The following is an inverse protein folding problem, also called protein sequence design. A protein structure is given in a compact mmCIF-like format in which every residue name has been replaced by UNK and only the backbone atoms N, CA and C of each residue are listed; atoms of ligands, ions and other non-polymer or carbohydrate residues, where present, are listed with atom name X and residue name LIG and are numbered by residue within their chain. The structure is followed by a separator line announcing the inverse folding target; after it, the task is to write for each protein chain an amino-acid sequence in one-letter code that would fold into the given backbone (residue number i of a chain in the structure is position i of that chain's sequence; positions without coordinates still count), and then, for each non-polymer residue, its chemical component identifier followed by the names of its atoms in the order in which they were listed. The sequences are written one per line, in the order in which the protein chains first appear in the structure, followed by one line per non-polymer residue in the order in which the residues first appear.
data_IF_232582148424
#
_entry.id   IF_232582148424
#
_cell.length_a   1.000
_cell.length_b   1.000
_cell.length_c   1.000
_cell.angle_alpha   90.00
_cell.angle_beta   90.00
_cell.angle_gamma   90.00
#
_symmetry.space_group_name_H-M   'P 1'
#
loop_
_entity.id
_entity.type
_entity.pdbx_description
1 polymer ?
#
# COMPACT_ATOMS: atom_id res chain seq x y z
N UNK A 1 24.44 -60.13 29.65
CA UNK A 1 24.15 -58.93 29.50
C UNK A 1 24.20 -58.47 27.94
N UNK A 2 22.54 -58.22 27.94
CA UNK A 2 22.21 -57.77 26.54
C UNK A 2 22.54 -56.18 26.59
N UNK A 3 22.99 -55.69 25.55
CA UNK A 3 23.10 -54.67 25.81
C UNK A 3 21.72 -53.43 25.06
N UNK A 4 21.00 -52.87 26.06
CA UNK A 4 19.29 -51.73 25.15
C UNK A 4 20.25 -51.14 24.39
N UNK A 5 19.89 -50.74 23.44
CA UNK A 5 20.14 -50.42 21.69
C UNK A 5 19.17 -48.78 22.13
N UNK A 6 19.80 -47.94 22.50
CA UNK A 6 18.40 -46.49 22.59
C UNK A 6 17.53 -46.04 21.45
N UNK A 7 16.67 -45.69 21.72
CA UNK A 7 15.67 -45.18 20.80
C UNK A 7 16.03 -43.63 20.61
N UNK A 8 16.43 -43.35 19.45
CA UNK A 8 16.27 -42.33 18.81
C UNK A 8 15.05 -41.57 18.84
N UNK A 9 14.56 -40.35 19.26
CA UNK A 9 13.43 -39.59 19.08
C UNK A 9 13.91 -39.07 17.45
N UNK A 10 12.93 -39.78 16.84
CA UNK A 10 12.76 -39.47 15.75
C UNK A 10 11.71 -37.76 15.38
N UNK A 11 11.83 -36.74 15.55
CA UNK A 11 11.41 -35.48 15.41
C UNK A 11 10.71 -35.93 13.90
N UNK A 12 9.56 -36.27 13.94
CA UNK A 12 8.53 -36.18 12.62
C UNK A 12 8.38 -35.00 12.34
N UNK A 13 8.69 -34.74 10.80
CA UNK A 13 8.52 -33.06 10.18
C UNK A 13 7.08 -33.07 10.08
N UNK A 14 6.36 -31.72 10.43
CA UNK A 14 5.17 -31.63 9.92
C UNK A 14 4.87 -31.99 8.94
N UNK A 15 3.85 -32.59 8.76
CA UNK A 15 3.22 -32.59 7.29
C UNK A 15 2.47 -31.48 6.94
N UNK A 16 3.21 -30.57 5.85
CA UNK A 16 2.90 -29.89 5.53
C UNK A 16 1.68 -29.48 3.89
N UNK A 17 0.97 -29.11 4.20
CA UNK A 17 -0.56 -29.04 3.10
C UNK A 17 0.35 -28.47 1.97
N UNK A 18 -0.34 -29.12 1.10
CA UNK A 18 0.44 -28.95 -0.49
C UNK A 18 -0.90 -27.70 -0.71
N UNK A 19 -2.37 -27.66 -0.21
CA UNK A 19 -3.08 -27.21 -0.74
C UNK A 19 -3.27 -25.79 -0.19
N UNK A 20 -2.41 -24.87 1.20
CA UNK A 20 -2.21 -23.90 1.68
C UNK A 20 -0.52 -23.27 1.27
N UNK A 21 -0.09 -23.95 0.03
CA UNK A 21 1.28 -23.74 -0.73
C UNK A 21 2.33 -23.24 0.15
N UNK A 22 2.89 -24.23 0.84
CA UNK A 22 3.19 -23.89 2.24
C UNK A 22 4.87 -24.48 2.01
N UNK A 23 5.53 -22.99 1.76
CA UNK A 23 7.58 -23.51 1.24
C UNK A 23 7.97 -22.79 2.45
N UNK A 24 8.51 -23.95 3.47
CA UNK A 24 9.10 -23.07 4.74
C UNK A 24 10.72 -22.81 4.77
N UNK A 25 10.76 -21.57 4.18
CA UNK A 25 12.79 -21.20 4.51
C UNK A 25 13.25 -21.88 5.16
N UNK A 26 14.75 -22.75 4.64
CA UNK A 26 15.52 -22.97 5.64
C UNK A 26 16.66 -22.51 5.86
N UNK A 27 17.46 -21.55 4.72
CA UNK A 27 18.50 -21.11 4.82
C UNK A 27 18.98 -20.18 5.68
N UNK A 28 19.58 -20.36 6.55
CA UNK A 28 19.79 -19.32 7.85
C UNK A 28 20.60 -17.96 7.14
N UNK A 29 21.52 -18.27 6.03
CA UNK A 29 22.02 -17.20 5.62
C UNK A 29 20.87 -16.13 4.67
N UNK A 30 20.01 -16.51 4.45
CA UNK A 30 18.81 -16.14 3.82
C UNK A 30 18.26 -14.95 5.18
N UNK A 31 17.91 -15.62 5.88
CA UNK A 31 16.77 -15.52 7.16
C UNK A 31 17.66 -14.07 8.09
N UNK A 32 18.70 -14.46 8.05
CA UNK A 32 19.74 -13.67 8.51
C UNK A 32 19.70 -12.43 7.78
N UNK A 33 20.15 -12.21 6.31
CA UNK A 33 20.19 -11.55 5.24
C UNK A 33 18.42 -10.55 5.43
N UNK A 34 17.53 -11.30 5.44
CA UNK A 34 16.03 -10.69 5.71
C UNK A 34 15.94 -9.67 6.79
N UNK A 35 16.18 -10.55 7.74
CA UNK A 35 16.45 -9.52 9.34
C UNK A 35 17.04 -8.08 9.07
N UNK A 36 18.58 -8.45 8.54
CA UNK A 36 19.51 -7.72 8.35
C UNK A 36 19.00 -6.02 7.81
N UNK A 37 18.45 -6.55 6.73
CA UNK A 37 17.71 -5.86 5.81
C UNK A 37 16.20 -5.33 6.31
N UNK A 38 15.47 -6.13 6.90
CA UNK A 38 14.63 -5.47 7.98
C UNK A 38 14.79 -4.25 8.78
N UNK A 39 16.09 -4.12 9.21
CA UNK A 39 16.28 -2.80 10.53
C UNK A 39 15.71 -3.00 10.92
N UNK A 40 15.00 -3.89 11.73
CA UNK A 40 14.74 -3.85 12.98
C UNK A 40 14.99 -3.03 14.20
N UNK A 41 14.50 -2.35 14.70
CA UNK A 41 14.45 -0.96 15.83
C UNK A 41 14.27 -2.00 17.57
N UNK A 42 14.75 -1.92 18.42
CA UNK A 42 14.76 -3.00 19.54
C UNK A 42 13.38 -2.31 20.12
N UNK A 43 12.59 -1.16 19.86
CA UNK A 43 11.61 -1.18 20.28
C UNK A 43 10.09 -1.24 19.72
N UNK A 44 10.92 -2.12 17.90
CA UNK A 44 9.49 -2.43 17.18
C UNK A 44 8.84 -3.68 18.17
N UNK A 45 7.41 -3.59 17.60
CA UNK A 45 6.37 -4.41 17.34
C UNK A 45 6.64 -4.69 16.23
N UNK A 46 6.84 -6.37 16.00
CA UNK A 46 7.11 -7.05 14.01
C UNK A 46 5.80 -7.60 14.22
N UNK A 47 5.01 -7.93 13.10
CA UNK A 47 4.31 -8.81 12.72
C UNK A 47 4.77 -9.78 11.75
N UNK A 48 4.38 -10.90 12.22
CA UNK A 48 4.83 -12.11 11.10
C UNK A 48 3.50 -12.61 10.52
N UNK A 49 3.68 -13.16 9.07
CA UNK A 49 2.44 -13.63 8.75
C UNK A 49 2.40 -14.74 8.08
N UNK A 50 2.27 -15.89 8.86
CA UNK A 50 2.62 -17.97 8.20
C UNK A 50 3.70 -17.57 8.75
N UNK A 51 4.36 -17.76 10.04
CA UNK A 51 5.63 -18.02 10.92
C UNK A 51 6.06 -19.28 10.28
N UNK A 52 5.35 -20.68 10.05
CA UNK A 52 5.23 -21.61 9.97
C UNK A 52 6.40 -22.46 11.10
N UNK A 53 7.30 -23.05 11.09
CA UNK A 53 7.95 -23.63 11.30
C UNK A 53 8.73 -22.69 12.78
N UNK A 54 8.78 -21.74 12.60
CA UNK A 54 9.10 -20.27 13.09
C UNK A 54 10.92 -20.43 13.24
N UNK A 55 11.32 -20.63 11.93
CA UNK A 55 12.97 -20.13 11.30
C UNK A 55 13.08 -18.81 11.41
N UNK A 56 11.83 -17.80 10.96
CA UNK A 56 12.34 -16.38 10.54
C UNK A 56 11.92 -15.62 11.91
N UNK A 57 10.62 -16.77 12.85
CA UNK A 57 10.13 -15.91 14.08
C UNK A 57 11.29 -15.94 15.49
N UNK A 58 12.09 -16.95 15.55
CA UNK A 58 13.50 -16.91 16.23
C UNK A 58 14.36 -15.76 16.13
N UNK A 59 14.68 -15.64 14.97
CA UNK A 59 15.75 -14.37 14.68
C UNK A 59 14.45 -13.33 14.67
N UNK A 60 13.60 -12.58 14.80
CA UNK A 60 13.18 -11.64 14.71
C UNK A 60 12.67 -11.46 16.55
N UNK A 61 12.37 -12.47 17.24
CA UNK A 61 12.51 -12.57 18.82
C UNK A 61 13.96 -12.10 19.36
N UNK A 62 14.89 -12.34 18.81
CA UNK A 62 16.27 -11.70 19.29
C UNK A 62 16.47 -10.31 19.15
N UNK A 63 15.46 -9.83 18.13
CA UNK A 63 16.05 -8.41 17.61
C UNK A 63 14.94 -7.10 18.20
N UNK A 64 13.66 -7.69 18.24
CA UNK A 64 12.36 -6.74 18.47
C UNK A 64 12.27 -6.75 20.18
N UNK A 65 11.23 -5.77 20.41
CA UNK A 65 10.51 -5.83 21.52
C UNK A 65 9.58 -6.63 21.89
N UNK A 66 8.71 -6.89 20.87
CA UNK A 66 7.56 -8.17 20.70
C UNK A 66 7.62 -8.26 18.91
N UNK A 67 6.63 -9.60 18.84
CA UNK A 67 6.67 -10.16 17.67
C UNK A 67 5.12 -11.04 18.00
N UNK A 68 4.33 -10.45 16.73
CA UNK A 68 2.84 -10.85 16.82
C UNK A 68 2.99 -11.57 15.48
N UNK A 69 2.69 -12.94 15.57
CA UNK A 69 2.78 -14.15 14.95
C UNK A 69 1.26 -14.38 14.54
N UNK A 70 0.99 -14.74 12.94
CA UNK A 70 -0.13 -14.50 12.62
C UNK A 70 -0.47 -16.00 11.86
N UNK A 71 -0.84 -17.17 12.02
CA UNK A 71 -0.80 -18.50 11.34
C UNK A 71 -1.96 -18.89 11.57
N UNK A 72 -2.45 -19.15 10.52
CA UNK A 72 -4.01 -20.43 9.74
C UNK A 72 -3.69 -21.56 9.73
N UNK A 73 -2.46 -22.43 9.71
CA UNK A 73 -2.43 -23.62 10.39
C UNK A 73 -2.31 -23.94 11.98
N UNK A 74 -2.99 -24.16 12.09
CA UNK A 74 -3.17 -24.82 14.01
C UNK A 74 -1.80 -25.69 14.58
N UNK A 75 -1.97 -26.29 13.12
CA UNK A 75 -0.58 -27.60 13.47
C UNK A 75 0.72 -27.15 13.53
N UNK A 76 0.98 -25.99 12.59
CA UNK A 76 2.48 -25.40 12.63
C UNK A 76 2.14 -23.95 13.86
N UNK A 77 1.08 -23.58 13.73
CA UNK A 77 1.12 -22.92 15.21
C UNK A 77 1.38 -23.21 16.16
N UNK A 78 0.59 -24.71 16.80
CA UNK A 78 1.00 -25.85 17.87
C UNK A 78 2.54 -26.15 18.10
N UNK A 79 3.23 -26.23 17.01
CA UNK A 79 5.17 -26.25 16.66
C UNK A 79 5.56 -25.17 16.56
N UNK A 80 5.14 -24.24 16.62
CA UNK A 80 5.92 -22.86 16.48
C UNK A 80 5.57 -22.53 18.24
N UNK A 81 4.66 -23.00 19.10
CA UNK A 81 4.70 -23.06 20.56
C UNK A 81 5.70 -23.85 21.18
N UNK A 82 5.45 -25.29 20.61
CA UNK A 82 6.41 -26.22 21.57
C UNK A 82 7.98 -25.61 20.87
N UNK A 83 8.29 -25.29 19.64
CA UNK A 83 10.03 -24.90 19.34
C UNK A 83 10.19 -23.78 20.13
N UNK A 84 9.48 -22.83 20.84
CA UNK A 84 9.64 -21.28 21.77
C UNK A 84 9.80 -21.33 23.00
N UNK A 85 8.79 -22.61 23.41
CA UNK A 85 8.64 -22.66 25.27
C UNK A 85 9.59 -22.91 25.83
N UNK A 86 10.21 -22.14 26.99
CA UNK A 86 11.44 -22.23 27.61
C UNK A 86 12.23 -21.43 26.79
N UNK A 87 12.46 -21.12 25.71
CA UNK A 87 13.42 -20.23 25.28
C UNK A 87 13.07 -18.54 25.90
N UNK A 88 14.63 -17.76 25.88
CA UNK A 88 14.58 -16.25 27.18
C UNK A 88 13.47 -15.48 26.14
N UNK A 89 13.15 -15.40 25.40
CA UNK A 89 12.33 -14.70 24.42
C UNK A 89 10.56 -15.05 24.05
N UNK A 90 10.47 -16.16 24.73
CA UNK A 90 9.10 -16.62 24.17
C UNK A 90 7.98 -15.87 24.74
N UNK A 91 8.00 -14.97 25.87
CA UNK A 91 7.28 -13.32 26.23
C UNK A 91 7.26 -12.30 25.30
N UNK A 92 8.24 -12.66 24.57
CA UNK A 92 8.23 -11.62 23.01
C UNK A 92 6.98 -11.99 22.26
N UNK A 93 6.47 -13.23 22.54
CA UNK A 93 6.14 -14.03 21.56
C UNK A 93 4.46 -13.74 21.29
N UNK A 94 3.58 -12.94 20.06
CA UNK A 94 1.83 -13.12 20.75
C UNK A 94 1.77 -14.18 19.29
N UNK A 95 1.12 -15.32 19.72
CA UNK A 95 0.50 -15.81 18.22
C UNK A 95 -0.82 -15.91 18.57
N UNK A 96 -1.03 -15.24 17.10
CA UNK A 96 -2.89 -15.52 16.54
C UNK A 96 -3.46 -16.72 15.67
N UNK A 97 -4.06 -17.49 15.85
CA UNK A 97 -4.69 -18.66 15.07
C UNK A 97 -5.44 -18.10 14.31
N UNK A 98 -5.24 -17.52 13.03
CA UNK A 98 -6.60 -17.23 12.36
C UNK A 98 -5.58 -17.03 10.76
N UNK A 99 -7.18 -16.62 10.15
CA UNK A 99 -6.94 -16.66 8.59
C UNK A 99 -6.49 -14.70 8.64
N UNK A 100 -4.88 -14.41 8.24
CA UNK A 100 -4.78 -13.00 8.30
C UNK A 100 -5.83 -11.92 7.52
N UNK A 101 -6.42 -12.02 6.64
CA UNK A 101 -6.70 -11.88 5.83
C UNK A 101 -8.09 -11.39 6.12
N UNK A 102 -8.84 -12.39 6.91
CA UNK A 102 -10.01 -12.30 7.43
C UNK A 102 -10.30 -11.23 8.89
N UNK A 103 -9.17 -10.91 9.36
CA UNK A 103 -9.44 -10.53 10.79
C UNK A 103 -8.80 -8.97 10.63
N UNK A 104 -8.65 -7.98 11.89
CA UNK A 104 -8.35 -6.97 11.53
C UNK A 104 -7.11 -7.11 12.18
N UNK A 105 -5.94 -6.52 11.66
CA UNK A 105 -4.55 -6.64 12.40
C UNK A 105 -4.54 -5.50 13.21
N UNK A 106 -3.36 -5.94 14.08
CA UNK A 106 -2.99 -5.20 15.55
C UNK A 106 -2.40 -4.19 15.03
N UNK A 107 -1.73 -3.50 15.88
CA UNK A 107 -0.97 -2.19 15.48
C UNK A 107 0.60 -3.22 15.08
N UNK A 108 1.30 -3.02 14.81
CA UNK A 108 3.00 -3.01 14.18
C UNK A 108 3.84 -2.22 13.75
N UNK A 109 5.05 -1.64 14.27
CA UNK A 109 5.82 -1.09 13.31
C UNK A 109 6.38 -1.43 12.06
N UNK A 110 6.67 -2.57 11.58
CA UNK A 110 7.10 -3.08 11.05
C UNK A 110 6.66 -4.73 10.46
N UNK A 111 6.26 -4.83 9.27
CA UNK A 111 6.31 -6.66 8.94
C UNK A 111 7.49 -7.16 8.32
N UNK A 112 7.85 -8.44 8.79
CA UNK A 112 8.60 -9.36 8.24
C UNK A 112 7.87 -10.90 7.92
N UNK A 113 7.92 -11.10 7.10
CA UNK A 113 7.16 -11.91 6.37
C UNK A 113 7.99 -13.38 5.15
N UNK A 114 7.44 -14.25 5.32
CA UNK A 114 7.91 -15.19 4.42
C UNK A 114 6.28 -15.21 3.50
N UNK A 115 5.87 -14.63 2.91
CA UNK A 115 4.53 -15.04 2.70
C UNK A 115 4.03 -16.07 1.85
N UNK A 116 2.94 -16.68 2.34
CA UNK A 116 2.32 -17.59 1.75
C UNK A 116 1.30 -17.18 0.20
N UNK A 117 2.24 -17.85 -1.48
CA UNK A 117 2.34 -17.36 -2.46
C UNK A 117 0.59 -17.04 -2.86
N UNK A 118 -0.37 -17.78 -2.43
CA UNK A 118 -1.49 -17.71 -2.91
C UNK A 118 -2.75 -16.46 -2.14
N UNK A 119 -1.79 -15.65 -1.16
CA UNK A 119 -2.56 -14.66 -0.81
C UNK A 119 -1.84 -13.75 -0.90
N UNK A 120 -0.74 -13.80 -1.79
CA UNK A 120 -0.03 -12.44 -1.89
C UNK A 120 -0.48 -10.50 -1.76
N UNK A 121 -1.41 -11.05 -3.49
CA UNK A 121 -2.00 -9.53 -3.61
C UNK A 121 -3.04 -9.67 -2.88
N UNK A 122 -3.93 -10.08 -1.82
CA UNK A 122 -4.66 -9.35 -1.07
C UNK A 122 -4.04 -8.93 0.14
N UNK A 123 -3.20 -9.72 0.55
CA UNK A 123 -1.89 -9.38 1.73
C UNK A 123 -1.67 -7.55 1.50
N UNK A 124 -0.61 -7.56 0.37
CA UNK A 124 -0.26 -6.32 0.12
C UNK A 124 -1.48 -5.39 0.05
N UNK A 125 -2.28 -5.19 -0.43
CA UNK A 125 -3.17 -4.01 -0.28
C UNK A 125 -4.06 -3.80 1.22
N UNK A 126 -4.07 -5.25 2.13
CA UNK A 126 -4.56 -5.25 3.37
C UNK A 126 -3.25 -4.46 4.13
N UNK A 127 -1.84 -4.88 3.66
CA UNK A 127 -1.25 -3.61 4.40
C UNK A 127 -1.15 -2.44 4.29
N UNK A 128 -1.75 -2.16 2.73
CA UNK A 128 -1.30 -0.95 2.17
C UNK A 128 -2.49 0.06 3.18
N UNK A 129 -3.54 -0.20 2.89
CA UNK A 129 -4.90 -0.27 4.10
C UNK A 129 -4.84 -0.20 5.15
N UNK A 130 -3.77 -0.59 6.10
CA UNK A 130 -3.83 -0.79 7.15
C UNK A 130 -3.36 0.88 8.11
N UNK A 131 -4.30 0.69 8.97
CA UNK A 131 -3.96 2.26 10.15
C UNK A 131 -4.06 1.55 11.60
N UNK A 132 -3.39 2.29 12.59
CA UNK A 132 -2.58 3.25 11.74
C UNK A 132 -0.93 2.85 11.03
N UNK A 133 -0.41 3.65 10.20
CA UNK A 133 0.56 3.28 9.39
C UNK A 133 1.84 2.90 10.39
N UNK A 134 2.30 1.38 9.37
CA UNK A 134 3.49 1.20 9.96
C UNK A 134 4.57 1.87 8.99
N UNK A 135 6.31 1.78 9.64
CA UNK A 135 7.30 2.40 8.90
C UNK A 135 7.39 1.58 7.68
N UNK A 136 7.95 0.11 7.45
CA UNK A 136 8.26 -0.69 6.01
C UNK A 136 7.65 -2.18 6.50
N UNK A 137 7.22 -2.81 5.22
CA UNK A 137 6.86 -4.58 5.29
C UNK A 137 8.41 -4.69 4.46
N UNK A 138 9.05 -5.66 5.03
CA UNK A 138 9.65 -6.51 4.28
C UNK A 138 9.12 -7.57 3.62
N UNK A 139 8.74 -8.29 2.64
CA UNK A 139 8.17 -9.09 2.39
C UNK A 139 8.77 -10.04 1.01
N UNK A 140 8.56 -11.31 1.11
CA UNK A 140 8.83 -12.49 0.08
C UNK A 140 7.49 -12.84 -0.78
N UNK A 141 8.19 -13.16 -1.52
CA UNK A 141 7.11 -13.13 -3.02
C UNK A 141 7.64 -14.25 -3.80
N UNK A 142 7.05 -15.04 -5.10
CA UNK A 142 7.42 -15.68 -5.96
C UNK A 142 8.10 -14.41 -6.77
N UNK A 143 8.95 -14.45 -7.67
CA UNK A 143 9.98 -13.66 -8.70
C UNK A 143 9.57 -12.52 -9.26
N UNK A 144 7.84 -13.87 -10.00
CA UNK A 144 7.17 -13.45 -11.27
C UNK A 144 6.35 -11.77 -10.37
N UNK A 145 5.84 -12.38 -9.20
CA UNK A 145 4.57 -11.32 -8.47
C UNK A 145 5.71 -9.97 -8.49
N UNK A 146 7.11 -10.34 -7.10
CA UNK A 146 7.29 -9.43 -6.97
C UNK A 146 8.39 -8.55 -8.27
N UNK A 147 8.69 -8.86 -9.45
CA UNK A 147 9.04 -8.40 -10.65
C UNK A 147 7.50 -7.47 -10.88
N UNK A 148 6.23 -7.52 -11.23
CA UNK A 148 5.51 -7.06 -11.16
C UNK A 148 4.83 -5.57 -9.97
N UNK A 149 5.61 -6.09 -8.76
CA UNK A 149 5.11 -5.19 -8.31
C UNK A 149 5.99 -3.72 -8.32
N UNK A 150 7.72 -4.07 -8.56
CA UNK A 150 8.28 -3.18 -8.91
C UNK A 150 8.56 -2.67 -10.32
N UNK A 151 7.77 -2.99 -11.46
CA UNK A 151 8.10 -2.87 -12.51
C UNK A 151 7.46 -1.27 -12.29
N UNK A 152 8.22 -0.61 -13.09
CA UNK A 152 8.24 1.03 -13.63
C UNK A 152 7.17 0.78 -14.84
N UNK A 153 6.61 2.38 -14.98
CA UNK A 153 6.01 2.73 -16.44
C UNK A 153 7.23 2.02 -17.69
N UNK A 154 6.55 1.66 -18.87
CA UNK A 154 6.96 0.96 -20.27
C UNK A 154 7.68 -0.47 -19.59
N UNK A 155 8.03 -1.52 -18.49
CA UNK A 155 8.38 -2.11 -18.30
C UNK A 155 7.35 -3.27 -18.96
N UNK A 156 7.85 -4.35 -19.23
CA UNK A 156 6.75 -5.53 -20.08
C UNK A 156 6.34 -5.94 -18.66
N UNK A 157 6.48 -6.35 -17.46
CA UNK A 157 5.82 -6.60 -16.27
C UNK A 157 4.91 -5.23 -15.81
N UNK A 158 5.26 -3.96 -15.98
CA UNK A 158 4.00 -3.26 -15.25
C UNK A 158 2.56 -3.38 -15.49
N UNK A 159 1.85 -3.76 -14.60
CA UNK A 159 0.26 -4.00 -14.72
C UNK A 159 -0.50 -3.35 -13.80
N UNK A 160 -1.63 -3.44 -13.16
CA UNK A 160 -2.52 -3.13 -12.29
C UNK A 160 -1.70 -3.47 -10.49
N UNK A 161 -1.47 -4.55 -10.36
CA UNK A 161 -0.59 -4.68 -9.14
C UNK A 161 0.54 -3.28 -9.19
N UNK A 162 1.15 -3.05 -10.30
CA UNK A 162 2.29 -2.22 -9.95
C UNK A 162 1.84 -0.99 -9.68
N UNK A 163 0.67 -0.41 -10.30
CA UNK A 163 0.30 1.03 -10.31
C UNK A 163 -0.68 0.87 -8.75
N UNK A 164 -0.95 0.04 -8.83
CA UNK A 164 -1.89 0.12 -7.29
C UNK A 164 -0.79 0.10 -5.68
N UNK A 165 0.42 -0.76 -5.99
CA UNK A 165 1.04 -1.04 -4.95
C UNK A 165 1.95 0.56 -5.00
N UNK A 166 2.19 0.88 -6.43
CA UNK A 166 2.91 2.13 -5.95
C UNK A 166 2.37 3.60 -6.01
N UNK A 167 0.98 3.53 -6.19
CA UNK A 167 0.04 4.93 -5.99
C UNK A 167 0.12 4.66 -4.03
N UNK A 168 0.00 3.91 -3.49
CA UNK A 168 0.18 3.45 -2.02
C UNK A 168 1.33 3.18 -1.17
N UNK A 169 2.65 2.78 -1.94
CA UNK A 169 3.53 2.77 -1.17
C UNK A 169 5.25 2.86 -2.15
N UNK A 170 6.11 3.10 -1.57
CA UNK A 170 7.69 2.95 -2.29
C UNK A 170 7.95 1.54 -1.71
N UNK A 171 7.99 0.61 -3.29
CA UNK A 171 8.45 -0.56 -3.56
C UNK A 171 10.05 -0.80 -4.08
N UNK A 172 10.48 -1.84 -3.48
CA UNK A 172 11.75 -1.60 -3.63
C UNK A 172 12.11 -3.26 -3.58
N UNK A 173 12.50 -3.28 -4.44
CA UNK A 173 13.50 -4.81 -4.61
C UNK A 173 14.83 -5.27 -3.69
N UNK A 174 14.67 -6.08 -2.53
CA UNK A 174 15.60 -6.20 -1.62
C UNK A 174 16.71 -7.22 -2.44
N UNK A 175 16.42 -8.32 -2.61
CA UNK A 175 16.86 -9.76 -3.01
C UNK A 175 16.35 -10.74 -3.57
N UNK A 176 17.51 -11.58 -4.20
CA UNK A 176 16.64 -12.60 -4.84
C UNK A 176 17.22 -13.85 -4.02
N UNK A 177 16.13 -14.75 -4.35
CA UNK A 177 16.46 -16.25 -3.41
C UNK A 177 15.76 -17.32 -4.40
N UNK A 178 16.90 -18.22 -4.38
CA UNK A 178 17.00 -19.72 -4.97
C UNK A 178 15.66 -20.44 -4.46
N UNK A 179 15.45 -21.46 -5.34
CA UNK A 179 14.19 -22.02 -4.49
C UNK A 179 14.88 -23.64 -3.59
N UNK A 180 15.76 -23.49 -3.92
CA UNK A 180 16.59 -24.62 -3.05
C UNK A 180 16.84 -24.20 -1.54
N UNK A 181 16.40 -22.81 -1.14
CA UNK A 181 16.49 -22.29 0.22
C UNK A 181 15.06 -22.61 0.90
N UNK A 182 14.34 -23.39 0.31
CA UNK A 182 13.31 -23.50 0.89
C UNK A 182 12.47 -24.94 1.19
N UNK A 183 11.71 -25.78 1.95
CA UNK A 183 11.17 -27.27 2.38
C UNK A 183 10.01 -27.10 2.21
N UNK A 184 8.94 -27.88 1.33
CA UNK A 184 9.75 -28.24 0.00
C UNK A 184 10.22 -26.87 -0.61
N UNK A 185 11.04 -27.19 -1.65
CA UNK A 185 11.54 -26.31 -2.81
C UNK A 185 10.00 -25.58 -3.59
N UNK A 186 9.86 -24.70 -3.99
CA UNK A 186 8.59 -24.01 -4.77
C UNK A 186 9.01 -24.47 -6.00
N UNK A 187 8.32 -24.65 -7.22
CA UNK A 187 8.88 -24.46 -8.59
C UNK A 187 9.20 -23.28 -9.26
N UNK A 188 9.35 -21.96 -8.76
CA UNK A 188 9.81 -20.66 -9.13
C UNK A 188 10.94 -20.18 -7.84
N UNK A 189 11.72 -19.23 -8.61
CA UNK A 189 12.32 -18.70 -7.33
C UNK A 189 11.75 -17.57 -6.95
N UNK A 190 11.89 -17.08 -5.46
CA UNK A 190 11.12 -15.97 -4.68
C UNK A 190 12.49 -14.80 -5.10
N UNK A 191 11.64 -13.51 -4.36
CA UNK A 191 12.63 -11.92 -4.09
C UNK A 191 11.48 -11.72 -2.77
N UNK A 192 12.25 -11.17 -2.29
CA UNK A 192 12.38 -9.92 -1.12
C UNK A 192 12.05 -8.76 -1.75
N UNK A 193 10.46 -8.06 -1.14
CA UNK A 193 10.53 -7.16 -1.76
C UNK A 193 10.42 -5.90 -0.16
N UNK A 194 10.88 -4.50 -0.03
CA UNK A 194 10.23 -3.87 0.84
C UNK A 194 9.51 -3.08 0.30
N UNK A 195 8.11 -2.57 1.35
CA UNK A 195 7.15 -2.01 0.71
C UNK A 195 7.03 -0.69 2.15
N UNK A 196 7.28 0.60 1.59
CA UNK A 196 7.18 1.99 2.35
C UNK A 196 5.84 2.75 2.34
N UNK A 197 5.08 2.60 3.01
CA UNK A 197 3.57 3.51 2.66
C UNK A 197 3.75 4.51 2.57
N UNK A 198 2.94 5.24 1.69
CA UNK A 198 3.13 6.91 1.44
C UNK A 198 2.26 7.50 2.53
N UNK A 199 2.88 8.45 3.11
CA UNK A 199 2.91 9.39 4.40
C UNK A 199 2.33 10.92 4.09
N UNK A 200 1.38 11.54 3.80
CA UNK A 200 -0.08 10.89 4.03
C UNK A 200 -0.53 10.75 2.48
N UNK A 201 -1.54 9.46 2.78
CA UNK A 201 -1.58 8.84 1.46
C UNK A 201 -2.47 9.42 0.27
N UNK A 202 -2.08 9.48 -0.88
CA UNK A 202 -3.19 10.31 -1.95
C UNK A 202 -4.51 10.31 -1.69
N UNK A 203 -4.54 11.93 -2.40
CA UNK A 203 -6.20 12.11 -1.38
C UNK A 203 -6.99 11.33 -3.18
N UNK A 204 -7.11 9.74 -2.84
CA UNK A 204 -7.80 9.27 -4.24
C UNK A 204 -8.97 8.40 -3.34
N UNK A 205 -9.92 8.30 -3.52
CA UNK A 205 -11.23 7.28 -3.72
C UNK A 205 -10.67 6.29 -4.51
N UNK A 206 -10.61 5.09 -3.27
CA UNK A 206 -9.82 3.69 -3.96
C UNK A 206 -10.93 3.11 -4.63
N UNK A 207 -11.79 3.06 -4.58
CA UNK A 207 -13.49 2.29 -5.43
C UNK A 207 -13.31 3.06 -6.83
N UNK A 208 -13.40 4.55 -6.73
CA UNK A 208 -13.11 5.39 -7.94
C UNK A 208 -11.84 4.65 -9.35
N UNK A 209 -10.76 4.58 -7.83
CA UNK A 209 -9.42 4.20 -8.92
C UNK A 209 -9.30 2.84 -9.10
N UNK A 210 -9.88 1.97 -8.48
CA UNK A 210 -9.60 0.25 -8.55
C UNK A 210 -10.50 0.11 -10.21
N UNK A 211 -11.65 0.52 -10.33
CA UNK A 211 -12.51 0.63 -11.10
C UNK A 211 -11.78 1.18 -12.82
N UNK A 212 -11.24 2.46 -12.29
CA UNK A 212 -10.94 3.55 -13.77
C UNK A 212 -9.04 2.33 -14.19
N UNK A 213 -8.22 2.24 -13.32
CA UNK A 213 -7.57 1.02 -13.36
C UNK A 213 -7.33 0.26 -14.54
N UNK A 214 -8.42 -0.84 -13.56
CA UNK A 214 -9.60 -1.85 -14.38
C UNK A 214 -9.85 -1.85 -15.77
N UNK A 215 -10.35 -0.43 -16.05
CA UNK A 215 -10.73 -0.48 -17.46
C UNK A 215 -9.00 -0.54 -18.36
N UNK A 216 -8.38 0.54 -17.78
CA UNK A 216 -6.92 0.76 -18.80
C UNK A 216 -5.88 -0.35 -18.73
N UNK A 217 -6.31 -1.25 -18.20
CA UNK A 217 -5.37 -2.19 -17.95
C UNK A 217 -5.73 -3.36 -18.15
N UNK A 218 -7.25 -3.57 -19.11
CA UNK A 218 -8.00 -4.65 -19.57
C UNK A 218 -7.24 -5.38 -20.65
N UNK A 219 -6.56 -3.85 -21.90
CA UNK A 219 -5.78 -3.98 -22.85
C UNK A 219 -4.75 -2.51 -22.80
N UNK A 220 -4.07 -3.72 -21.79
CA UNK A 220 -2.86 -2.31 -21.89
C UNK A 220 -1.75 -2.04 -22.65
N UNK A 221 -1.76 -2.58 -23.96
CA UNK A 221 -0.81 -2.40 -25.05
C UNK A 221 -2.06 -1.45 -25.98
N UNK A 222 -3.47 -1.20 -25.88
CA UNK A 222 -3.87 -0.54 -26.62
C UNK A 222 -3.88 1.36 -25.82
N UNK A 223 -4.21 2.14 -26.56
CA UNK A 223 -4.29 3.68 -26.50
C UNK A 223 -5.71 3.67 -25.09
N UNK A 224 -5.24 4.42 -24.25
CA UNK A 224 -6.46 5.24 -23.50
C UNK A 224 -8.20 4.90 -24.06
N UNK A 225 -7.81 5.77 -25.00
CA UNK A 225 -9.02 5.81 -26.22
C UNK A 225 -9.77 4.75 -26.60
N UNK A 226 -9.22 3.56 -27.06
CA UNK A 226 -9.82 2.06 -27.34
C UNK A 226 -9.89 1.46 -26.11
N UNK A 227 -10.25 1.85 -24.79
CA UNK A 227 -10.01 1.09 -23.83
C UNK A 227 -11.59 1.63 -23.30
N UNK A 228 -10.97 3.15 -23.56
CA UNK A 228 -12.58 3.61 -22.81
C UNK A 228 -13.99 3.46 -24.02
N UNK A 229 -14.01 3.11 -25.18
CA UNK A 229 -14.58 2.94 -26.03
C UNK A 229 -15.52 1.83 -25.84
N UNK A 230 -14.23 0.94 -25.20
CA UNK A 230 -14.92 -0.81 -25.37
C UNK A 230 -16.16 -0.59 -24.70
N UNK A 231 -17.22 -1.86 -25.35
CA UNK A 231 -18.71 -2.09 -24.84
C UNK A 231 -18.46 -2.14 -23.57
N UNK A 232 -19.97 -1.64 -22.55
CA UNK A 232 -20.11 -1.80 -20.93
C UNK A 232 -18.87 -1.33 -20.27
N UNK A 233 -17.97 -0.35 -21.35
CA UNK A 233 -17.22 0.54 -20.39
C UNK A 233 -18.38 1.95 -19.80
N UNK A 234 -18.96 2.51 -20.37
CA UNK A 234 -20.11 3.52 -19.83
C UNK A 234 -21.04 3.17 -19.47
N UNK A 235 -21.52 2.10 -19.13
CA UNK A 235 -22.19 1.52 -17.88
C UNK A 235 -22.01 1.39 -16.62
N UNK A 236 -20.22 0.89 -16.71
CA UNK A 236 -19.59 0.95 -15.28
C UNK A 236 -19.18 1.86 -14.52
N UNK A 237 -18.90 3.09 -15.58
CA UNK A 237 -18.33 4.53 -15.42
C UNK A 237 -19.69 5.54 -14.74
N UNK A 238 -20.98 5.13 -15.14
CA UNK A 238 -22.49 5.70 -14.46
C UNK A 238 -22.20 4.93 -13.23
N UNK A 239 -22.25 3.01 -13.12
CA UNK A 239 -22.74 2.74 -12.41
C UNK A 239 -22.15 3.22 -11.30
N UNK A 240 -20.85 3.22 -11.00
CA UNK A 240 -20.14 3.87 -9.94
C UNK A 240 -19.54 5.30 -9.79
N UNK A 241 -20.95 6.07 -10.18
CA UNK A 241 -20.64 7.44 -10.03
C UNK A 241 -19.12 8.05 -10.17
N UNK A 242 -18.33 7.46 -11.18
CA UNK A 242 -16.86 8.26 -11.07
C UNK A 242 -17.35 9.11 -11.78
N UNK A 243 -18.82 9.58 -12.76
CA UNK A 243 -18.53 10.88 -13.13
C UNK A 243 -20.12 11.47 -12.57
N UNK A 244 -20.12 12.55 -12.08
CA UNK A 244 -20.78 13.62 -11.35
C UNK A 244 -20.63 15.18 -12.41
N UNK A 245 -21.71 14.97 -12.69
CA UNK A 245 -22.21 16.11 -14.10
C UNK A 245 -21.31 15.74 -15.48
N UNK A 246 -22.27 14.86 -16.06
CA UNK A 246 -22.34 15.70 -17.52
C UNK A 246 -22.90 16.33 -18.06
N UNK A 247 -22.21 17.60 -18.94
CA UNK A 247 -22.75 18.61 -19.13
C UNK A 247 -22.17 18.14 -21.05
N UNK A 248 -23.08 17.73 -21.65
CA UNK A 248 -22.72 17.29 -22.86
C UNK A 248 -22.51 18.27 -23.87
N UNK A 249 -21.45 18.48 -24.71
CA UNK A 249 -21.03 18.83 -25.70
C UNK A 249 -20.98 18.11 -27.01
N UNK A 250 -21.32 18.61 -28.14
CA UNK A 250 -21.31 17.91 -29.14
C UNK A 250 -20.24 17.19 -29.92
N UNK A 251 -20.13 16.10 -31.13
CA UNK A 251 -19.73 15.33 -31.49
C UNK A 251 -18.33 15.60 -32.69
N UNK A 252 -18.18 17.07 -32.65
CA UNK A 252 -17.46 16.98 -33.75
C UNK A 252 -16.00 17.91 -33.54
N UNK A 253 -15.82 17.72 -32.15
CA UNK A 253 -14.25 18.79 -31.85
C UNK A 253 -13.45 17.98 -31.12
N UNK A 254 -13.12 16.06 -31.51
CA UNK A 254 -12.39 15.50 -30.60
C UNK A 254 -11.07 15.67 -31.65
N UNK A 255 -10.58 15.85 -32.38
CA UNK A 255 -9.49 15.99 -33.06
C UNK A 255 -9.05 16.91 -33.11
N UNK A 256 -9.41 17.89 -33.20
CA UNK A 256 -9.01 19.56 -32.91
C UNK A 256 -8.66 19.45 -31.33
N UNK A 257 -8.94 18.97 -30.30
CA UNK A 257 -8.71 18.90 -28.95
C UNK A 257 -7.78 17.78 -28.32
N UNK A 258 -7.57 17.30 -29.15
CA UNK A 258 -6.70 16.01 -28.76
C UNK A 258 -5.10 16.65 -29.70
N UNK A 259 -5.30 17.21 -30.97
CA UNK A 259 -4.26 18.34 -31.63
C UNK A 259 -3.87 19.08 -30.36
N UNK A 260 -4.98 19.79 -30.01
CA UNK A 260 -4.14 20.75 -29.14
C UNK A 260 -3.40 20.58 -27.89
N UNK A 261 -3.61 19.49 -27.24
CA UNK A 261 -3.11 19.07 -26.28
C UNK A 261 -1.89 18.39 -26.66
N UNK A 262 -1.91 17.45 -27.52
CA UNK A 262 -0.73 17.38 -28.44
C UNK A 262 0.44 18.54 -28.75
N UNK A 263 -0.12 19.74 -28.99
CA UNK A 263 0.31 20.52 -29.66
C UNK A 263 0.96 20.84 -28.22
N UNK A 264 0.29 21.40 -27.27
CA UNK A 264 0.79 21.92 -25.95
C UNK A 264 2.16 21.35 -25.20
N UNK A 265 1.76 19.66 -25.91
CA UNK A 265 2.85 18.88 -25.27
C UNK A 265 3.93 18.93 -26.19
N UNK A 266 3.78 19.16 -27.37
CA UNK A 266 5.13 19.53 -27.97
C UNK A 266 5.86 20.51 -28.05
N UNK A 267 4.96 21.72 -27.78
CA UNK A 267 5.64 22.97 -27.40
C UNK A 267 6.70 23.44 -26.20
N UNK A 268 5.71 22.78 -25.12
CA UNK A 268 6.36 22.67 -24.15
C UNK A 268 7.68 21.96 -24.17
N UNK A 269 8.13 20.47 -24.83
CA UNK A 269 9.22 19.44 -25.26
C UNK A 269 10.42 20.65 -25.81
N UNK A 270 9.70 21.23 -26.87
CA UNK A 270 10.66 22.47 -27.67
C UNK A 270 11.61 23.76 -27.15
N UNK A 271 10.62 24.29 -25.99
CA UNK A 271 11.47 25.01 -25.20
C UNK A 271 12.20 24.28 -23.97
N UNK A 272 11.70 22.98 -23.56
CA UNK A 272 12.67 22.10 -22.82
C UNK A 272 14.02 21.90 -23.51
N UNK A 273 14.02 22.23 -24.97
CA UNK A 273 15.34 22.26 -25.61
C UNK A 273 16.06 23.40 -26.12
N UNK A 274 15.66 24.68 -25.76
CA UNK A 274 16.37 25.87 -26.10
C UNK A 274 17.17 26.68 -24.45
N UNK A 275 16.55 25.70 -23.77
CA UNK A 275 17.51 26.22 -22.14
C UNK A 275 18.25 25.37 -21.97
N UNK A 276 19.67 25.35 -22.39
CA UNK A 276 21.16 24.78 -21.79
C UNK A 276 21.21 24.00 -20.59
N UNK A 277 20.35 23.86 -20.04
CA UNK A 277 20.76 23.32 -18.48
C UNK A 277 20.47 22.02 -17.99
N UNK A 278 21.09 21.11 -17.34
CA UNK A 278 21.48 19.81 -17.35
C UNK A 278 19.69 19.49 -16.20
N UNK A 279 19.47 18.18 -16.92
CA UNK A 279 18.28 17.71 -16.11
C UNK A 279 18.08 17.60 -14.59
N UNK A 280 16.70 17.85 -14.34
CA UNK A 280 16.22 16.76 -13.23
C UNK A 280 14.71 16.51 -13.37
N UNK A 281 14.07 15.38 -12.73
CA UNK A 281 13.38 14.74 -12.75
C UNK A 281 11.99 15.67 -12.46
N UNK A 282 11.18 14.63 -12.60
CA UNK A 282 9.42 14.89 -12.35
C UNK A 282 8.64 16.42 -12.01
N UNK A 283 7.94 16.76 -12.55
CA UNK A 283 7.14 17.45 -11.92
C UNK A 283 5.52 17.49 -12.96
N UNK A 284 4.77 17.24 -12.26
CA UNK A 284 3.31 17.40 -12.80
C UNK A 284 3.43 18.60 -11.83
N UNK A 285 3.38 20.11 -12.95
CA UNK A 285 3.04 21.35 -12.02
C UNK A 285 2.22 22.08 -12.95
N UNK A 286 0.48 21.77 -12.32
CA UNK A 286 -0.21 22.63 -11.51
C UNK A 286 -1.76 22.32 -11.04
N UNK A 287 -1.43 21.42 -9.58
CA UNK A 287 -2.94 21.23 -8.88
C UNK A 287 -2.84 22.80 -8.69
N UNK A 288 -3.29 23.57 -9.13
CA UNK A 288 -4.31 24.52 -8.03
C UNK A 288 -6.24 23.86 -8.07
N UNK A 289 -5.99 23.69 -6.60
CA UNK A 289 -7.41 23.11 -5.86
C UNK A 289 -7.79 22.13 -6.33
N UNK A 290 -8.32 20.85 -5.85
CA UNK A 290 -9.11 19.61 -5.30
C UNK A 290 -9.68 19.20 -7.00
N UNK A 291 -8.96 18.72 -8.12
CA UNK A 291 -9.17 18.40 -9.04
C UNK A 291 -8.07 17.69 -10.02
N UNK A 292 -8.13 16.58 -10.47
CA UNK A 292 -7.46 15.97 -10.90
C UNK A 292 -8.12 15.83 -12.53
N UNK A 293 -8.12 16.60 -13.39
CA UNK A 293 -8.87 16.49 -15.01
C UNK A 293 -8.10 15.34 -15.78
N UNK A 294 -8.75 14.89 -16.18
CA UNK A 294 -8.03 13.51 -17.35
C UNK A 294 -9.07 13.39 -18.72
N UNK A 295 -8.94 14.07 -19.83
CA UNK A 295 -9.85 14.21 -21.04
C UNK A 295 -9.49 13.05 -21.70
N UNK A 296 -10.92 12.25 -22.06
CA UNK A 296 -10.84 10.66 -22.96
C UNK A 296 -11.99 11.20 -24.01
N UNK A 297 -12.15 11.82 -25.33
CA UNK A 297 -12.64 12.14 -26.28
C UNK A 297 -13.24 13.15 -26.14
N UNK A 298 -15.15 14.10 -26.11
CA UNK A 298 -15.79 14.62 -25.71
C UNK A 298 -15.73 14.92 -24.19
N UNK A 299 -15.46 14.13 -23.26
CA UNK A 299 -15.43 14.07 -22.08
C UNK A 299 -14.22 14.36 -21.27
N UNK A 300 -14.66 15.57 -20.17
CA UNK A 300 -13.74 15.68 -19.41
C UNK A 300 -13.99 14.86 -18.02
N UNK A 301 -13.25 13.91 -18.23
CA UNK A 301 -13.41 12.96 -16.28
C UNK A 301 -12.92 13.72 -15.08
N UNK A 302 -13.35 14.40 -14.22
CA UNK A 302 -12.78 14.74 -12.93
C UNK A 302 -13.11 14.14 -11.72
N UNK A 303 -11.50 13.28 -11.46
CA UNK A 303 -10.87 12.62 -10.46
C UNK A 303 -11.32 13.70 -8.91
N UNK A 304 -12.55 13.43 -8.48
CA UNK A 304 -12.48 14.24 -7.08
C UNK A 304 -11.89 13.70 -5.96
N UNK A 305 -11.25 14.31 -5.04
CA UNK A 305 -10.71 13.66 -3.77
C UNK A 305 -12.26 14.31 -3.19
N UNK A 306 -12.39 13.39 -1.99
CA UNK A 306 -13.47 13.39 -1.35
C UNK A 306 -13.01 14.11 0.06
N UNK A 307 -13.60 15.14 0.07
CA UNK A 307 -13.12 16.23 1.62
C UNK A 307 -13.25 15.32 2.78
N UNK A 308 -11.97 15.53 3.61
CA UNK A 308 -12.41 14.99 5.29
C UNK A 308 -14.00 16.15 6.01
N UNK A 309 -14.78 15.10 6.13
CA UNK A 309 -15.91 16.06 7.27
C UNK A 309 -14.85 16.53 8.27
N UNK A 310 -14.49 17.65 8.20
CA UNK A 310 -14.32 18.71 9.19
C UNK A 310 -15.49 18.91 9.87
N UNK A 311 -15.87 18.21 11.33
CA UNK A 311 -17.08 18.29 11.91
C UNK A 311 -16.45 19.85 12.92
N UNK A 312 -17.33 21.20 12.94
CA UNK A 312 -17.21 22.24 14.32
C UNK A 312 -16.11 23.26 13.78
N UNK A 313 -16.22 24.00 12.91
CA UNK A 313 -16.31 25.44 13.06
C UNK A 313 -17.70 26.37 12.28
N UNK A 314 -18.03 27.02 13.49
CA UNK A 314 -19.26 28.17 13.24
C UNK A 314 -18.45 29.34 12.03
N UNK A 315 -19.35 30.02 11.18
CA UNK A 315 -18.68 31.01 10.55
C UNK A 315 -18.52 32.55 11.26
N UNK A 316 -17.46 32.73 10.66
CA UNK A 316 -17.19 34.41 11.74
C UNK A 316 -17.49 35.01 10.41
N UNK A 317 -18.41 36.65 10.77
CA UNK A 317 -18.79 37.71 10.25
C UNK A 317 -17.54 38.67 9.63
N UNK A 318 -17.24 38.80 8.37
CA UNK A 318 -16.44 39.60 8.02
C UNK A 318 -16.92 40.50 6.18
N UNK A 319 -17.54 41.21 6.02
CA UNK A 319 -17.37 41.76 4.85
C UNK A 319 -18.01 42.99 4.97
N UNK A 320 -17.42 44.36 4.91
CA UNK A 320 -17.56 45.12 5.13
C UNK A 320 -17.64 46.17 3.74
N UNK A 321 -18.58 46.25 2.73
CA UNK A 321 -18.62 47.37 1.99
C UNK A 321 -19.12 48.65 2.52
N UNK A 322 -18.66 49.47 2.59
CA UNK A 322 -18.93 51.24 1.94
C UNK A 322 -20.40 51.62 2.69
N UNK A 323 -20.64 52.73 2.78
CA UNK A 323 -21.44 54.36 3.31
C UNK A 323 -22.48 54.39 3.86
N UNK A 324 -22.82 54.90 4.78
CA UNK A 324 -23.00 56.50 4.65
C UNK A 324 -22.89 57.40 5.93
N UNK A 325 -22.87 58.89 6.08
CA UNK A 325 -22.59 59.45 7.11
C UNK A 325 -23.46 59.84 7.99
N UNK A 326 -23.45 60.32 9.39
CA UNK A 326 -23.70 61.60 10.12
C UNK A 326 -24.46 61.08 11.74
N UNK A 327 -24.02 62.30 12.39
CA UNK A 327 -24.48 62.77 13.62
C UNK A 327 -24.13 61.77 14.95
N UNK A 328 -23.35 62.39 15.97
CA UNK A 328 -23.16 62.80 17.22
C UNK A 328 -24.08 62.38 18.22
N UNK A 329 -24.05 62.45 19.55
CA UNK A 329 -22.98 62.48 21.01
C UNK A 329 -22.91 60.85 21.60
N UNK A 330 -21.48 61.09 22.64
CA UNK A 330 -21.21 59.96 23.32
C UNK A 330 -22.06 60.23 24.72
N UNK A 331 -22.23 58.75 25.71
CA UNK A 331 -22.74 58.83 27.04
C UNK A 331 -21.77 57.31 27.82
N UNK A 332 -20.73 57.97 28.75
CA UNK A 332 -20.75 57.45 30.52
C UNK A 332 -20.68 56.16 30.44
N UNK A 333 -19.13 55.79 30.46
CA UNK A 333 -18.54 55.28 32.23
C UNK A 333 -19.83 53.76 32.96
N UNK A 334 -18.84 53.32 33.32
CA UNK A 334 -19.01 52.99 34.47
C UNK A 334 -18.17 51.39 34.95
N UNK A 335 -17.17 51.28 35.77
CA UNK A 335 -16.52 50.60 36.85
C UNK A 335 -16.37 49.54 36.57
N UNK A 336 -15.48 48.60 36.48
CA UNK A 336 -14.79 47.19 37.42
C UNK A 336 -15.53 47.14 38.54
N UNK A 337 -15.42 45.89 39.34
CA UNK A 337 -14.79 44.65 39.26
C UNK A 337 -15.48 43.61 39.75
N UNK A 338 -14.60 42.21 39.25
CA UNK A 338 -14.33 40.96 40.33
C UNK A 338 -15.66 40.08 41.10
N UNK A 339 -15.92 39.05 40.56
CA UNK A 339 -15.62 37.75 42.07
C UNK A 339 -15.67 36.64 41.31
N UNK A 340 -14.88 36.01 41.85
CA UNK A 340 -14.26 34.14 41.78
C UNK A 340 -15.30 33.20 42.83
N UNK A 341 -15.50 32.15 41.65
CA UNK A 341 -15.78 31.25 42.85
C UNK A 341 -15.63 29.59 42.01
N UNK A 342 -14.73 28.53 42.14
CA UNK A 342 -15.08 27.39 42.38
C UNK A 342 -15.06 26.81 40.98
#
# INVERSE_FOLDING_TARGET
MKTKKSEKATHSRPKLSKDLGQHLLKNPLVINTIVDKARIEPSDTVLEIGPGTGNLTVKLLEKAKKVIAIEKDRRLAAELVKRLRGTKNYGKLQLIVSDCLKIDLPFFDICVTNTPYQISSPLVFKLLQHRPFFRHAVLMFQREFASRLVAAPSDKNYCRLSINAQLFGKVTHLLKIGRNSFSPPPKVDSSVVRIEPIQPPPPVKLSAWNEFIKILFNRKNKTVSANMKANGVSARLLKNRLCHSVETHEETDIARSVNEILVQWRLHRQAAAHDGHRRPADSLRCIRGERVLFRVGLKSFVLLADRPRIHGVPPSPTARSTMNVSSIPPLMRHHHPASSAI
#
